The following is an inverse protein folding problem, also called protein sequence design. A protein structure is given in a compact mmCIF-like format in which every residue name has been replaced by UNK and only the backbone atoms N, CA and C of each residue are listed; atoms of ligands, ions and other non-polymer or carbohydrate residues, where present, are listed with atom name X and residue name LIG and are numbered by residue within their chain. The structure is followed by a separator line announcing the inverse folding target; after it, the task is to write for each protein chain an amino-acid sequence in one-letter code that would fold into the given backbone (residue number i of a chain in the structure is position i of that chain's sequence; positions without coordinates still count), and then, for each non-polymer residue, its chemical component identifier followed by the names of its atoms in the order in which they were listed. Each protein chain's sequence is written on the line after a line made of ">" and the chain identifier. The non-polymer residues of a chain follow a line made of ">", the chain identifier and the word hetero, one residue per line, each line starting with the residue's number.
data_IF_885573440086
#
_entry.id   IF_885573440086
#
_cell.length_a   1.000
_cell.length_b   1.000
_cell.length_c   1.000
_cell.angle_alpha   90.00
_cell.angle_beta   90.00
_cell.angle_gamma   90.00
#
_symmetry.space_group_name_H-M   'P 1'
#
loop_
_entity.id
_entity.type
_entity.pdbx_description
1 polymer ?
#
# COMPACT_ATOMS: atom_id res chain seq x y z
N UNK A 1 -31.40 1.56 -14.86
CA UNK A 1 -30.74 0.75 -13.36
C UNK A 1 -29.26 1.12 -13.81
N UNK A 2 -28.44 1.69 -13.11
CA UNK A 2 -27.32 2.62 -13.32
C UNK A 2 -27.09 2.49 -12.06
N UNK A 3 -25.63 1.64 -11.89
CA UNK A 3 -24.95 1.61 -10.43
C UNK A 3 -24.35 2.76 -9.99
N UNK A 4 -24.49 3.25 -8.86
CA UNK A 4 -24.35 4.48 -8.53
C UNK A 4 -22.48 4.23 -8.60
N UNK A 5 -21.51 5.28 -9.35
CA UNK A 5 -20.75 5.12 -8.83
C UNK A 5 -20.14 5.97 -7.82
N UNK A 6 -18.72 5.13 -6.97
CA UNK A 6 -18.18 5.51 -5.94
C UNK A 6 -17.40 6.42 -5.45
N UNK A 7 -17.90 7.66 -5.71
CA UNK A 7 -17.04 9.17 -5.60
C UNK A 7 -16.77 9.21 -4.37
N UNK A 8 -15.33 9.54 -3.90
CA UNK A 8 -15.13 10.19 -2.53
C UNK A 8 -15.50 11.55 -2.33
N UNK A 9 -16.14 12.24 -3.27
CA UNK A 9 -16.64 13.69 -3.12
C UNK A 9 -17.47 14.36 -2.03
N UNK A 10 -17.18 15.50 -1.05
CA UNK A 10 -18.09 15.81 -0.27
C UNK A 10 -19.01 16.91 -0.71
N UNK A 11 -19.86 16.85 -0.34
CA UNK A 11 -21.04 17.95 -0.18
C UNK A 11 -20.58 19.15 0.28
N UNK A 12 -20.93 20.55 -0.23
CA UNK A 12 -20.23 21.56 0.50
C UNK A 12 -20.64 21.83 2.09
N UNK A 13 -21.88 21.45 2.56
CA UNK A 13 -22.31 21.64 3.75
C UNK A 13 -21.93 20.54 5.21
N UNK A 14 -21.16 19.56 4.37
CA UNK A 14 -20.36 18.64 5.84
C UNK A 14 -19.34 19.45 6.63
N UNK A 15 -19.39 19.62 7.79
CA UNK A 15 -18.09 20.31 8.92
C UNK A 15 -17.41 19.26 9.20
N UNK A 16 -17.49 17.93 8.83
CA UNK A 16 -16.29 16.94 9.26
C UNK A 16 -16.26 15.93 8.37
N UNK A 17 -14.92 15.38 8.58
CA UNK A 17 -14.26 14.06 7.84
C UNK A 17 -14.44 13.22 8.53
N UNK A 18 -15.73 11.85 7.99
CA UNK A 18 -15.16 10.51 8.95
C UNK A 18 -15.09 9.63 7.75
N UNK A 19 -13.62 9.68 7.62
CA UNK A 19 -12.90 8.39 6.95
C UNK A 19 -12.92 7.16 7.33
N UNK A 20 -13.68 6.68 8.68
CA UNK A 20 -14.00 5.35 9.07
C UNK A 20 -15.47 4.88 9.05
N UNK A 21 -15.50 4.38 7.59
CA UNK A 21 -17.20 4.14 7.40
C UNK A 21 -16.84 2.42 8.46
N UNK A 22 -17.71 2.28 9.24
CA UNK A 22 -17.92 0.96 10.17
C UNK A 22 -17.97 -0.12 8.83
N UNK A 23 -17.04 -1.17 9.53
CA UNK A 23 -16.79 -2.57 8.10
C UNK A 23 -15.83 -1.93 7.26
N UNK A 24 -14.56 -1.64 7.27
CA UNK A 24 -13.52 -1.23 6.24
C UNK A 24 -13.36 -2.91 5.92
N UNK A 25 -13.56 -4.00 7.40
CA UNK A 25 -13.15 -5.03 6.68
C UNK A 25 -13.61 -5.93 5.32
N UNK A 26 -14.59 -5.34 4.81
CA UNK A 26 -15.63 -5.61 3.50
C UNK A 26 -15.23 -5.05 2.47
N UNK A 27 -14.40 -4.39 2.60
CA UNK A 27 -14.19 -3.74 1.39
C UNK A 27 -12.42 -4.52 1.39
N UNK A 28 -12.05 -5.05 0.21
CA UNK A 28 -10.61 -5.90 0.32
C UNK A 28 -9.65 -5.33 0.18
N UNK A 29 -9.97 -3.90 -0.54
CA UNK A 29 -9.17 -2.81 -0.86
C UNK A 29 -8.53 -1.89 0.33
N UNK A 30 -9.79 -1.82 1.04
CA UNK A 30 -9.32 -0.88 2.07
C UNK A 30 -9.36 -1.97 3.94
N UNK A 31 -8.84 -2.79 3.16
CA UNK A 31 -8.24 -3.82 4.27
C UNK A 31 -6.68 -3.59 4.92
N UNK A 32 -6.39 -2.96 3.71
CA UNK A 32 -4.54 -2.51 3.88
C UNK A 32 -4.94 -1.94 4.60
N UNK A 33 -6.01 -1.03 5.18
CA UNK A 33 -5.23 -0.23 6.67
C UNK A 33 -5.75 -0.78 7.66
N UNK A 34 -5.55 -2.07 7.57
CA UNK A 34 -6.21 -2.42 9.11
C UNK A 34 -5.50 -3.99 9.73
N UNK A 35 -5.37 -4.69 8.48
CA UNK A 35 -4.25 -5.70 8.79
C UNK A 35 -3.12 -5.83 7.59
N UNK A 36 -2.26 -4.72 7.56
CA UNK A 36 -1.00 -4.79 5.90
C UNK A 36 -0.73 -5.58 5.76
N UNK A 37 0.23 -6.15 6.41
CA UNK A 37 1.64 -7.00 6.18
C UNK A 37 0.77 -8.26 5.63
N UNK A 38 -0.43 -8.62 6.41
CA UNK A 38 -0.85 -10.36 6.16
C UNK A 38 -1.88 -9.92 4.93
N UNK A 39 -2.67 -8.95 4.46
CA UNK A 39 -2.99 -8.14 3.04
C UNK A 39 -1.89 -8.45 2.47
N UNK A 40 -0.80 -7.29 2.43
CA UNK A 40 -0.05 -7.56 1.50
C UNK A 40 0.60 -8.80 0.97
N UNK A 41 0.89 -9.45 2.21
CA UNK A 41 1.76 -10.95 1.37
C UNK A 41 0.64 -11.77 0.78
N UNK A 42 -0.92 -11.39 1.07
CA UNK A 42 -1.73 -12.74 0.62
C UNK A 42 -2.18 -11.82 -1.01
N UNK A 43 -1.85 -10.77 -1.25
CA UNK A 43 -1.87 -9.74 -2.71
C UNK A 43 -0.15 -10.43 -3.34
N UNK A 44 0.48 -10.56 -2.34
CA UNK A 44 1.78 -10.52 -3.33
C UNK A 44 1.48 -12.11 -3.97
N UNK A 45 1.04 -13.01 -3.22
CA UNK A 45 0.53 -14.64 -3.26
C UNK A 45 -0.06 -14.79 -4.67
N UNK A 46 -0.97 -13.84 -4.60
CA UNK A 46 -2.58 -14.14 -5.17
C UNK A 46 -2.13 -13.72 -7.12
N UNK A 47 -1.58 -11.93 -6.53
CA UNK A 47 -2.06 -11.40 -7.99
C UNK A 47 -0.28 -11.56 -8.70
N UNK A 48 0.94 -11.62 -7.86
CA UNK A 48 2.68 -11.56 -8.66
C UNK A 48 2.86 -12.85 -8.21
N UNK A 49 2.56 -13.99 -7.64
CA UNK A 49 2.95 -15.34 -7.39
C UNK A 49 4.06 -15.19 -6.74
N UNK A 50 3.82 -14.08 -5.85
CA UNK A 50 5.45 -14.51 -5.13
C UNK A 50 4.87 -14.51 -3.38
N UNK A 51 5.96 -16.00 -2.98
CA UNK A 51 5.83 -16.16 -1.04
C UNK A 51 6.70 -15.17 -0.53
N UNK A 52 6.22 -14.54 -0.01
CA UNK A 52 6.89 -13.18 0.89
C UNK A 52 7.01 -13.69 2.21
N UNK A 53 7.32 -13.39 2.88
CA UNK A 53 8.12 -13.44 4.55
C UNK A 53 7.71 -12.57 4.82
N UNK A 54 6.50 -12.80 5.83
CA UNK A 54 5.29 -11.62 6.15
C UNK A 54 6.23 -10.54 7.06
N UNK A 55 7.25 -11.58 7.95
CA UNK A 55 8.01 -10.88 9.18
C UNK A 55 8.95 -9.18 8.44
N UNK A 56 9.25 -9.61 7.13
CA UNK A 56 10.24 -8.84 6.62
C UNK A 56 9.03 -7.64 6.03
N UNK A 57 7.76 -8.06 5.84
CA UNK A 57 6.93 -7.38 5.04
C UNK A 57 6.53 -6.14 6.40
N UNK A 58 6.41 -6.85 7.50
CA UNK A 58 6.17 -5.79 8.59
C UNK A 58 7.13 -5.46 9.40
N UNK A 59 8.80 -5.78 8.70
CA UNK A 59 9.60 -4.99 9.79
C UNK A 59 9.68 -3.59 8.77
N UNK A 60 9.36 -3.75 7.23
CA UNK A 60 9.75 -2.84 6.40
C UNK A 60 8.03 -1.63 6.38
N UNK A 61 6.94 -2.01 6.99
CA UNK A 61 6.31 -1.29 7.51
C UNK A 61 5.64 -0.35 8.09
N UNK A 62 6.87 -1.13 9.00
CA UNK A 62 7.10 -0.26 10.42
C UNK A 62 8.16 0.83 10.80
N UNK A 63 8.98 0.43 10.16
CA UNK A 63 10.38 1.45 9.54
C UNK A 63 10.72 2.36 8.95
N UNK A 64 9.56 1.98 7.87
CA UNK A 64 9.45 2.97 6.71
C UNK A 64 11.23 2.98 5.53
N UNK A 65 11.61 1.92 6.44
CA UNK A 65 12.90 1.35 5.18
C UNK A 65 13.19 0.30 5.70
N UNK A 66 13.99 0.02 4.16
CA UNK A 66 14.33 -0.99 3.83
C UNK A 66 16.35 -0.83 3.41
N UNK A 67 16.51 -1.79 3.52
CA UNK A 67 17.85 -2.61 3.58
C UNK A 67 17.94 -3.44 2.46
N UNK A 68 19.35 -3.37 1.81
CA UNK A 68 19.29 -3.85 0.56
C UNK A 68 18.84 -5.73 0.63
N UNK A 69 19.73 -6.41 1.61
CA UNK A 69 19.11 -7.47 1.56
C UNK A 69 17.59 -8.09 2.00
N UNK A 70 16.76 -6.92 2.69
CA UNK A 70 15.68 -7.14 2.30
C UNK A 70 14.99 -7.11 1.39
N UNK A 71 15.68 -6.03 0.29
CA UNK A 71 14.88 -5.81 -1.24
C UNK A 71 15.24 -6.69 -1.71
N UNK A 72 16.58 -7.42 -1.09
CA UNK A 72 16.75 -9.04 -2.35
C UNK A 72 15.86 -9.77 -2.18
N UNK A 73 15.28 -10.05 -0.98
CA UNK A 73 14.18 -10.85 -0.36
C UNK A 73 13.14 -10.80 -1.34
N UNK A 74 12.45 -9.62 -1.03
CA UNK A 74 10.98 -8.99 -1.47
C UNK A 74 11.22 -9.12 -3.15
N UNK A 75 12.42 -8.22 -3.85
CA UNK A 75 12.19 -8.64 -5.25
C UNK A 75 13.54 -8.45 -5.48
N UNK A 76 14.44 -9.64 -6.25
CA UNK A 76 15.58 -9.67 -6.37
C UNK A 76 16.02 -9.21 -7.73
N UNK A 77 14.82 -8.70 -8.83
CA UNK A 77 15.21 -8.09 -9.75
C UNK A 77 15.10 -6.32 -9.57
N UNK A 78 14.84 -5.98 -8.66
CA UNK A 78 15.60 -3.84 -8.17
C UNK A 78 16.32 -4.24 -6.88
N UNK A 79 17.17 -2.84 -7.90
CA UNK A 79 18.27 -2.48 -6.29
C UNK A 79 17.34 -1.07 -6.38
N UNK A 80 18.25 -0.39 -4.96
CA UNK A 80 18.13 0.57 -4.15
C UNK A 80 18.58 1.57 -4.73
N UNK A 81 19.51 1.45 -6.10
CA UNK A 81 18.98 2.90 -6.66
C UNK A 81 17.90 2.97 -7.61
N UNK A 82 17.60 2.10 -8.05
CA UNK A 82 15.57 2.14 -8.85
C UNK A 82 15.21 2.73 -8.26
N UNK A 83 14.70 2.40 -7.30
CA UNK A 83 13.98 2.86 -6.02
C UNK A 83 14.03 4.48 -5.60
N UNK A 84 15.40 5.09 -5.53
CA UNK A 84 15.97 6.22 -5.51
C UNK A 84 15.69 7.04 -6.35
N UNK A 85 15.81 6.53 -7.58
CA UNK A 85 15.70 7.30 -8.87
C UNK A 85 13.70 7.54 -8.69
N UNK A 86 12.88 6.33 -8.81
CA UNK A 86 11.86 6.25 -8.59
C UNK A 86 11.06 7.18 -7.91
N UNK A 87 11.62 7.37 -6.58
CA UNK A 87 11.20 7.95 -5.60
C UNK A 87 11.84 9.81 -6.01
N UNK A 88 12.79 10.36 -6.68
CA UNK A 88 13.05 10.85 -7.25
C UNK A 88 12.05 11.61 -8.27
N UNK A 89 11.94 10.73 -9.16
CA UNK A 89 10.51 10.85 -10.15
C UNK A 89 9.14 11.14 -9.58
N UNK A 90 8.78 10.26 -8.74
CA UNK A 90 7.53 10.80 -7.86
C UNK A 90 7.39 12.19 -7.26
N UNK A 91 8.64 12.44 -6.50
CA UNK A 91 8.74 13.75 -5.94
C UNK A 91 8.85 15.20 -6.75
N UNK A 92 9.54 15.03 -7.98
CA UNK A 92 9.76 15.69 -8.81
C UNK A 92 11.23 16.38 -8.54
N UNK A 93 11.91 17.36 -9.03
CA UNK A 93 12.66 18.19 -8.56
C UNK A 93 12.75 18.87 -7.35
N UNK A 94 13.20 18.80 -6.56
CA UNK A 94 13.46 19.49 -5.08
C UNK A 94 13.82 21.16 -5.87
N UNK A 95 12.63 22.09 -5.12
CA UNK A 95 13.17 23.52 -5.44
C UNK A 95 13.97 24.08 -4.40
#
# INVERSE_FOLDING_TARGET
>A
MTAPGSFFWRGVDEPSWSAAPANLGAYAWLGFFVDTAALYQQLAADDYEVDLPKDVIEAVLHSLTISAEQLALLNPELSLEDLDDDVREIMGPAH
#
